data_IF_525146873223
#
_entry.id   IF_525146873223
#
_cell.length_a   1.000
_cell.length_b   1.000
_cell.length_c   1.000
_cell.angle_alpha   90.00
_cell.angle_beta   90.00
_cell.angle_gamma   90.00
#
_symmetry.space_group_name_H-M   'P 1'
#
loop_
_entity.id
_entity.type
_entity.pdbx_description
1 polymer ?
#
# COMPACT_ATOMS: atom_id res chain seq x y z
N UNK A 1 -5.98 27.51 -3.53
CA UNK A 1 -6.64 25.90 -3.99
C UNK A 1 -6.53 25.11 -2.39
N UNK A 2 -8.19 25.41 -1.82
CA UNK A 2 -7.94 24.10 -0.90
C UNK A 2 -7.66 22.92 -0.84
N UNK A 3 -7.03 21.99 -0.21
CA UNK A 3 -6.01 20.74 -0.39
C UNK A 3 -7.43 19.99 0.01
N UNK A 4 -6.73 18.58 -0.37
CA UNK A 4 -8.20 17.37 -0.45
C UNK A 4 -8.34 17.22 0.95
N UNK A 5 -9.25 16.93 1.30
CA UNK A 5 -10.13 16.16 2.84
C UNK A 5 -9.22 15.38 3.01
N UNK A 6 -8.27 14.64 4.17
CA UNK A 6 -7.05 13.46 4.50
C UNK A 6 -6.14 13.52 4.07
N UNK A 7 -5.64 14.94 3.25
CA UNK A 7 -4.68 15.13 2.46
C UNK A 7 -3.99 15.98 3.84
N UNK A 8 -2.23 15.20 4.14
CA UNK A 8 -1.39 15.92 4.98
C UNK A 8 -1.53 17.55 5.54
N UNK A 9 -1.42 17.19 7.08
CA UNK A 9 -1.80 19.03 7.13
C UNK A 9 -0.01 20.08 7.08
N UNK A 10 0.49 20.99 6.41
CA UNK A 10 1.52 21.74 5.98
C UNK A 10 2.11 21.74 7.25
N UNK A 11 3.34 21.55 8.07
CA UNK A 11 3.81 21.42 9.42
C UNK A 11 3.10 20.73 10.33
N UNK A 12 1.96 19.56 10.11
CA UNK A 12 1.98 18.59 11.32
C UNK A 12 2.90 17.75 11.95
N UNK A 13 3.00 18.10 13.04
CA UNK A 13 3.69 17.11 13.92
C UNK A 13 3.23 15.73 13.78
N UNK A 14 2.17 15.56 14.09
CA UNK A 14 1.23 14.40 14.85
C UNK A 14 -0.14 13.87 13.95
N UNK A 15 0.73 13.95 12.49
CA UNK A 15 -0.09 13.79 11.51
C UNK A 15 -1.29 14.36 11.38
N UNK A 16 -1.64 14.94 11.20
CA UNK A 16 -2.84 16.18 11.21
C UNK A 16 -2.99 16.55 9.74
N UNK A 17 -4.45 16.36 9.02
CA UNK A 17 -4.94 16.10 8.20
C UNK A 17 -5.58 17.66 7.72
N UNK A 18 -5.90 17.81 6.39
CA UNK A 18 -7.25 18.55 6.45
C UNK A 18 -8.13 18.19 6.38
N UNK A 19 -9.44 18.91 6.88
CA UNK A 19 -10.89 18.44 7.27
C UNK A 19 -11.83 18.57 5.75
N UNK A 20 -12.94 18.22 5.65
CA UNK A 20 -13.56 18.48 4.44
C UNK A 20 -13.88 20.09 4.64
N UNK A 21 -14.10 21.25 6.16
CA UNK A 21 -13.90 21.98 5.78
C UNK A 21 -12.76 23.16 5.48
N UNK A 22 -11.53 22.19 5.29
CA UNK A 22 -10.06 22.85 5.53
C UNK A 22 -9.46 23.09 6.44
N UNK A 23 -10.21 23.14 7.29
CA UNK A 23 -9.36 22.69 9.05
C UNK A 23 -8.80 22.05 9.11
N UNK A 24 -7.46 21.81 10.33
CA UNK A 24 -6.63 21.14 10.69
C UNK A 24 -7.45 20.42 11.55
N UNK A 25 -6.93 18.54 11.22
CA UNK A 25 -7.80 17.57 11.86
C UNK A 25 -7.54 16.14 12.00
N UNK A 26 -7.83 15.79 13.07
CA UNK A 26 -6.87 14.26 12.98
C UNK A 26 -7.89 13.37 12.84
N UNK A 27 -7.42 12.24 11.93
CA UNK A 27 -8.62 11.18 11.65
C UNK A 27 -8.35 10.28 13.18
N UNK A 28 -10.00 9.54 12.96
CA UNK A 28 -10.27 9.03 14.40
C UNK A 28 -8.74 7.75 14.52
N UNK A 29 -8.47 7.11 13.52
CA UNK A 29 -7.60 6.67 13.53
C UNK A 29 -6.44 7.32 14.84
N UNK A 30 -5.77 8.19 13.71
CA UNK A 30 -4.48 8.95 14.30
C UNK A 30 -5.14 9.48 16.10
N UNK A 31 -6.48 9.72 16.10
CA UNK A 31 -6.60 10.18 17.49
C UNK A 31 -6.81 9.36 18.77
N UNK A 32 -6.87 8.12 18.09
CA UNK A 32 -7.12 7.31 19.14
C UNK A 32 -5.40 6.68 19.55
N UNK A 33 -4.87 6.78 18.56
CA UNK A 33 -3.09 6.83 18.78
C UNK A 33 -2.15 7.33 19.98
N UNK A 34 -3.06 9.07 19.35
CA UNK A 34 -2.75 10.00 20.54
C UNK A 34 -3.05 9.85 21.37
N UNK A 35 -4.44 9.73 21.82
CA UNK A 35 -4.92 10.02 23.27
C UNK A 35 -4.37 8.79 23.89
N UNK A 36 -3.41 7.99 23.65
CA UNK A 36 -3.78 6.01 23.95
C UNK A 36 -4.94 5.53 23.83
N UNK A 37 -5.91 5.63 23.26
CA UNK A 37 -7.52 4.93 23.16
C UNK A 37 -7.70 4.09 22.07
N UNK A 38 -8.76 3.16 22.01
CA UNK A 38 -8.61 2.73 20.87
C UNK A 38 -9.88 3.10 19.85
N UNK A 39 -9.53 2.97 18.70
CA UNK A 39 -10.38 3.67 17.10
C UNK A 39 -12.00 3.59 17.29
N UNK A 40 -12.18 2.67 18.40
CA UNK A 40 -13.72 2.90 18.72
C UNK A 40 -14.10 4.18 19.68
N UNK A 41 -13.38 4.26 20.48
CA UNK A 41 -13.12 5.35 21.82
C UNK A 41 -13.46 6.86 20.73
N UNK A 42 -12.64 7.00 19.94
CA UNK A 42 -12.28 8.13 19.20
C UNK A 42 -13.10 8.34 18.33
N UNK A 43 -14.26 7.60 17.18
CA UNK A 43 -14.66 7.41 16.86
C UNK A 43 -16.11 7.69 17.50
N UNK A 44 -16.57 7.65 18.50
CA UNK A 44 -17.43 7.19 19.32
C UNK A 44 -17.36 9.47 20.05
N UNK A 45 -16.56 9.74 20.02
CA UNK A 45 -16.18 10.86 20.85
C UNK A 45 -16.21 12.15 19.22
N UNK A 46 -15.75 11.83 18.44
CA UNK A 46 -16.69 11.88 17.02
C UNK A 46 -17.71 12.28 17.18
N UNK A 47 -18.78 11.30 17.02
CA UNK A 47 -19.88 11.02 17.01
C UNK A 47 -20.64 12.04 18.09
N UNK A 48 -20.47 12.01 19.47
CA UNK A 48 -21.29 12.26 20.19
C UNK A 48 -21.03 13.98 20.01
N UNK A 49 -19.84 14.76 19.53
CA UNK A 49 -20.25 16.26 18.71
C UNK A 49 -19.80 17.40 19.48
N UNK A 50 -20.25 16.69 21.29
CA UNK A 50 -20.39 17.77 22.10
C UNK A 50 -19.06 17.74 22.42
N UNK A 51 -17.97 17.47 23.06
CA UNK A 51 -16.69 17.85 23.53
C UNK A 51 -15.60 18.14 22.44
N UNK A 52 -15.61 17.68 21.13
CA UNK A 52 -14.47 17.79 19.61
C UNK A 52 -15.56 18.13 19.01
N UNK A 53 -15.31 19.00 17.83
CA UNK A 53 -15.76 19.71 16.45
C UNK A 53 -15.10 18.30 16.14
N UNK A 54 -16.25 17.41 15.22
CA UNK A 54 -16.16 16.61 14.03
C UNK A 54 -16.48 17.02 12.98
N UNK A 55 -15.81 16.70 11.67
CA UNK A 55 -16.79 16.28 10.37
C UNK A 55 -16.90 14.85 10.03
N UNK A 56 -17.62 14.62 8.73
CA UNK A 56 -17.49 13.29 8.65
C UNK A 56 -17.58 13.47 7.26
N UNK A 57 -16.57 12.68 5.94
CA UNK A 57 -16.61 12.53 5.01
C UNK A 57 -16.14 11.72 4.23
N UNK A 58 -16.29 10.94 2.87
CA UNK A 58 -15.33 10.20 2.45
C UNK A 58 -13.87 10.97 1.95
N UNK A 59 -12.63 10.22 2.41
CA UNK A 59 -11.69 10.46 1.32
C UNK A 59 -11.56 9.88 0.00
N UNK A 60 -10.66 10.90 -0.85
CA UNK A 60 -10.92 10.34 -2.07
C UNK A 60 -9.75 9.41 -2.02
N UNK A 61 -10.14 8.75 -2.95
CA UNK A 61 -8.68 7.67 -3.11
C UNK A 61 -9.21 6.08 -1.89
N UNK A 62 -9.96 6.43 -1.28
CA UNK A 62 -10.34 5.55 0.01
C UNK A 62 -11.46 4.71 -0.56
N UNK A 63 -11.63 3.34 -0.33
CA UNK A 63 -12.77 2.55 -0.77
C UNK A 63 -12.99 1.87 0.41
N UNK A 64 -14.28 2.75 1.02
CA UNK A 64 -15.23 2.04 2.42
C UNK A 64 -15.82 3.26 2.67
N UNK A 65 -16.26 3.05 4.03
CA UNK A 65 -17.01 3.88 4.93
C UNK A 65 -16.55 5.13 4.65
N UNK A 66 -17.46 6.67 5.10
CA UNK A 66 -16.93 7.80 5.39
C UNK A 66 -15.82 7.86 7.25
N UNK A 67 -15.00 8.82 6.83
CA UNK A 67 -13.91 8.67 7.62
C UNK A 67 -14.63 10.14 8.99
N UNK A 68 -13.94 9.80 10.61
CA UNK A 68 -14.24 11.12 10.91
C UNK A 68 -13.29 11.89 11.23
N UNK A 69 -13.35 13.30 10.64
CA UNK A 69 -12.33 14.35 10.96
C UNK A 69 -12.52 14.87 12.47
N UNK A 70 -11.93 14.78 13.59
CA UNK A 70 -11.88 15.64 14.52
C UNK A 70 -10.71 16.34 14.63
N UNK A 71 -11.62 18.06 14.84
CA UNK A 71 -10.57 18.79 14.70
C UNK A 71 -9.59 19.11 15.88
N UNK A 72 -8.64 19.48 14.81
CA UNK A 72 -7.27 19.47 15.75
C UNK A 72 -7.40 20.17 17.32
N UNK A 73 -7.84 21.55 16.87
CA UNK A 73 -7.99 22.66 18.31
C UNK A 73 -8.87 22.36 19.19
N UNK A 74 -10.01 21.65 19.25
CA UNK A 74 -11.04 21.19 20.29
C UNK A 74 -10.45 19.82 20.44
N UNK A 75 -9.79 19.03 20.01
CA UNK A 75 -9.24 17.83 20.18
C UNK A 75 -8.50 18.04 21.17
N UNK A 76 -7.34 18.79 20.72
CA UNK A 76 -6.26 19.05 21.69
C UNK A 76 -6.43 19.76 23.06
N UNK A 77 -7.81 20.57 23.12
CA UNK A 77 -7.74 21.41 24.21
C UNK A 77 -8.51 20.01 25.34
N UNK A 78 -9.70 18.96 24.64
CA UNK A 78 -9.79 18.04 25.09
C UNK A 78 -8.79 17.10 25.95
N UNK A 79 -7.69 16.87 25.17
CA UNK A 79 -6.74 15.93 25.72
C UNK A 79 -6.16 16.67 26.62
N UNK A 80 -5.65 17.87 26.46
CA UNK A 80 -4.70 18.76 27.38
C UNK A 80 -5.76 18.89 29.21
N UNK A 81 -7.19 18.60 28.94
CA UNK A 81 -8.71 18.53 30.21
C UNK A 81 -8.01 17.84 30.70
N UNK A 82 -7.74 16.68 29.43
CA UNK A 82 -7.80 14.93 30.45
C UNK A 82 -6.28 14.33 30.60
N UNK A 83 -5.22 15.84 30.57
CA UNK A 83 -3.70 15.30 31.12
C UNK A 83 -3.54 14.07 30.10
N UNK A 84 -3.84 13.83 29.05
CA UNK A 84 -3.29 13.24 27.92
C UNK A 84 -2.59 13.82 27.05
N UNK A 85 -2.37 15.17 26.87
CA UNK A 85 -1.74 15.92 25.78
C UNK A 85 -0.43 16.79 26.38
N UNK A 86 0.59 16.91 25.82
CA UNK A 86 1.57 16.31 24.84
C UNK A 86 1.34 14.76 25.01
N UNK A 87 0.27 14.30 23.51
CA UNK A 87 1.33 12.77 23.51
C UNK A 87 2.24 12.35 23.39
N UNK A 88 2.12 11.33 24.28
CA UNK A 88 3.40 10.26 24.91
C UNK A 88 4.60 10.70 23.55
N UNK A 89 5.42 10.86 23.27
CA UNK A 89 6.34 10.62 21.90
C UNK A 89 6.33 9.17 21.00
N UNK A 90 5.63 9.11 20.05
CA UNK A 90 5.41 7.64 19.62
C UNK A 90 6.48 6.71 19.87
N UNK A 91 6.46 6.02 21.18
CA UNK A 91 7.30 5.23 21.46
C UNK A 91 8.08 4.34 20.58
N UNK A 92 9.02 4.23 20.08
CA UNK A 92 9.80 3.39 19.49
C UNK A 92 9.57 1.80 18.42
N UNK A 93 8.17 1.45 19.42
CA UNK A 93 7.33 0.75 18.39
C UNK A 93 6.16 1.23 17.25
N UNK A 94 6.05 2.58 17.13
CA UNK A 94 5.56 2.93 16.02
C UNK A 94 6.39 3.01 14.60
N UNK A 95 7.90 3.53 15.17
CA UNK A 95 9.06 3.25 14.13
C UNK A 95 9.09 1.75 13.36
N UNK A 96 8.74 1.05 14.64
CA UNK A 96 9.06 -0.46 14.15
C UNK A 96 7.95 -1.41 13.76
N UNK A 97 6.77 -0.58 14.03
CA UNK A 97 5.61 -0.95 13.62
C UNK A 97 5.78 -0.55 11.60
N UNK A 98 5.63 1.09 11.68
CA UNK A 98 6.01 1.24 10.36
C UNK A 98 7.24 0.22 9.17
N UNK A 99 8.42 0.28 9.85
CA UNK A 99 9.77 -0.48 9.72
C UNK A 99 9.25 -1.83 8.94
N UNK A 100 8.26 -2.53 10.33
CA UNK A 100 7.03 -3.99 9.84
C UNK A 100 6.52 -4.11 8.75
N UNK A 101 5.69 -2.89 8.15
CA UNK A 101 4.96 -2.57 7.18
C UNK A 101 5.73 -2.72 5.87
N UNK A 102 6.76 -1.84 6.21
CA UNK A 102 7.30 -1.19 4.81
C UNK A 102 8.31 -2.78 4.28
N UNK A 103 8.84 -3.51 5.22
CA UNK A 103 9.21 -4.75 5.04
C UNK A 103 8.65 -5.69 4.30
N UNK A 104 7.27 -5.60 4.74
CA UNK A 104 5.87 -6.70 4.52
C UNK A 104 6.19 -6.32 3.09
N UNK A 105 5.64 -5.00 2.80
CA UNK A 105 5.50 -4.47 1.24
C UNK A 105 6.24 -4.99 0.41
N UNK A 106 7.81 -4.50 0.77
CA UNK A 106 9.27 -4.90 0.38
C UNK A 106 9.32 -6.59 -0.36
N UNK A 107 8.63 -7.32 0.37
CA UNK A 107 8.59 -8.91 0.69
C UNK A 107 7.85 -9.61 -0.25
N UNK A 108 6.32 -8.71 -0.22
CA UNK A 108 5.15 -9.01 -1.15
C UNK A 108 5.69 -8.67 -2.58
N UNK A 109 6.44 -7.46 -2.85
CA UNK A 109 6.96 -7.06 -4.22
C UNK A 109 7.73 -8.04 -4.70
N UNK A 110 8.69 -8.58 -3.37
CA UNK A 110 9.96 -9.31 -4.31
C UNK A 110 9.31 -10.94 -4.45
N UNK A 111 7.89 -11.20 -3.30
CA UNK A 111 7.73 -12.64 -4.24
C UNK A 111 6.62 -12.69 -5.00
N UNK A 112 6.48 -10.99 -6.07
CA UNK A 112 5.73 -11.18 -7.08
C UNK A 112 6.62 -11.07 -8.51
N UNK A 113 7.84 -10.40 -7.97
CA UNK A 113 9.09 -10.12 -8.94
C UNK A 113 9.50 -11.82 -9.00
N UNK A 114 9.50 -12.75 -8.09
CA UNK A 114 10.19 -13.74 -8.34
C UNK A 114 9.16 -14.45 -8.86
N UNK A 115 7.47 -14.59 -8.34
CA UNK A 115 6.85 -15.10 -9.64
C UNK A 115 6.80 -15.21 -11.05
N UNK A 116 7.08 -14.00 -11.61
CA UNK A 116 7.31 -13.25 -12.24
C UNK A 116 8.65 -13.89 -13.52
N UNK A 117 9.60 -13.51 -12.81
CA UNK A 117 10.51 -14.21 -13.05
C UNK A 117 10.86 -15.76 -13.49
N UNK A 118 10.40 -16.46 -12.19
CA UNK A 118 10.15 -18.12 -12.70
C UNK A 118 9.24 -18.33 -14.07
N UNK A 119 8.02 -17.52 -14.20
CA UNK A 119 7.46 -17.87 -15.50
C UNK A 119 8.19 -17.28 -16.74
N UNK A 120 8.82 -16.32 -16.61
CA UNK A 120 9.88 -16.28 -17.68
C UNK A 120 10.78 -17.34 -18.00
N UNK A 121 11.27 -17.82 -16.81
CA UNK A 121 11.93 -19.12 -17.31
C UNK A 121 11.56 -19.90 -17.64
N UNK A 122 9.90 -20.19 -17.18
CA UNK A 122 9.48 -21.39 -18.09
C UNK A 122 9.31 -21.20 -19.31
N UNK A 123 8.78 -20.02 -20.02
CA UNK A 123 8.03 -19.68 -20.73
C UNK A 123 9.94 -19.99 -22.17
N UNK A 124 10.81 -19.05 -21.36
CA UNK A 124 12.19 -19.59 -22.03
C UNK A 124 12.66 -21.16 -22.28
N UNK A 125 12.21 -21.60 -21.35
CA UNK A 125 12.80 -23.35 -21.12
C UNK A 125 11.81 -23.86 -22.48
N UNK A 126 10.73 -23.78 -22.40
CA UNK A 126 9.64 -24.38 -23.32
C UNK A 126 10.13 -23.79 -24.74
N UNK A 127 10.13 -22.72 -24.94
CA UNK A 127 11.05 -22.00 -26.00
C UNK A 127 12.11 -22.87 -26.68
N UNK A 128 13.19 -23.31 -25.57
CA UNK A 128 14.61 -23.35 -26.02
C UNK A 128 14.06 -25.18 -26.55
N UNK A 129 13.04 -25.52 -25.61
CA UNK A 129 13.17 -26.90 -26.33
C UNK A 129 12.05 -27.04 -27.53
N UNK A 130 11.45 -26.66 -28.10
CA UNK A 130 10.64 -26.01 -29.16
C UNK A 130 11.91 -26.04 -30.33
N UNK A 131 12.62 -25.05 -29.81
CA UNK A 131 13.83 -24.74 -30.89
C UNK A 131 14.94 -26.03 -30.85
N UNK A 132 15.14 -26.72 -30.27
CA UNK A 132 16.20 -27.91 -30.33
C UNK A 132 15.30 -28.97 -30.72
N UNK A 133 13.76 -29.07 -30.78
CA UNK A 133 13.26 -30.16 -31.55
C UNK A 133 13.21 -29.78 -33.36
N UNK A 134 12.95 -28.25 -33.49
CA UNK A 134 12.87 -27.88 -34.47
C UNK A 134 14.09 -27.98 -35.69
N UNK A 135 15.18 -28.15 -34.75
CA UNK A 135 16.62 -28.17 -35.11
C UNK A 135 16.70 -29.17 -35.33
N UNK A 136 16.84 -30.48 -34.41
CA UNK A 136 16.49 -31.87 -34.86
C UNK A 136 15.86 -32.40 -35.77
N UNK A 137 14.61 -31.72 -36.07
CA UNK A 137 13.52 -32.15 -37.29
C UNK A 137 14.18 -32.07 -38.72
N UNK A 138 14.88 -30.58 -38.50
CA UNK A 138 15.41 -29.80 -39.87
C UNK A 138 16.95 -30.70 -40.32
N UNK A 139 17.72 -30.90 -39.33
CA UNK A 139 18.98 -31.78 -39.61
C UNK A 139 18.19 -33.48 -39.98
N UNK A 140 17.11 -33.93 -39.51
CA UNK A 140 17.01 -35.03 -39.84
C UNK A 140 16.31 -34.82 -41.55
N UNK A 141 15.68 -34.23 -42.26
CA UNK A 141 15.49 -33.50 -43.19
C UNK A 141 16.50 -33.74 -44.12
N UNK A 142 17.73 -32.38 -43.34
CA UNK A 142 18.89 -32.65 -44.52
C UNK A 142 19.38 -33.65 -44.58
N UNK A 143 19.91 -34.70 -43.84
CA UNK A 143 20.05 -36.11 -44.04
C UNK A 143 19.54 -36.67 -44.82
N UNK A 144 18.31 -36.84 -44.99
CA UNK A 144 17.39 -37.60 -45.89
C UNK A 144 17.20 -37.24 -47.27
N UNK A 145 17.56 -35.65 -47.69
CA UNK A 145 17.65 -35.23 -48.85
C UNK A 145 19.00 -35.26 -48.99
N UNK A 146 20.27 -35.41 -48.16
CA UNK A 146 21.71 -35.99 -48.94
C UNK A 146 21.65 -37.16 -49.42
N UNK A 147 21.16 -38.32 -48.59
CA UNK A 147 21.09 -39.51 -49.25
C UNK A 147 19.85 -39.65 -50.35
N UNK A 148 18.98 -38.58 -50.44
CA UNK A 148 18.72 -38.91 -51.67
C UNK A 148 19.27 -38.52 -53.09
N UNK A 149 19.90 -37.53 -52.73
CA UNK A 149 20.62 -36.58 -53.67
C UNK A 149 21.88 -37.56 -53.89
N UNK A 150 22.46 -38.56 -52.90
CA UNK A 150 23.67 -39.71 -53.26
C UNK A 150 23.17 -40.69 -54.28
N UNK A 151 21.78 -41.44 -54.21
CA UNK A 151 21.02 -41.99 -54.79
C UNK A 151 20.24 -42.01 -56.09
N UNK A 152 20.03 -40.31 -56.38
CA UNK A 152 19.78 -40.60 -57.80
C UNK A 152 20.99 -40.60 -58.77
N UNK A 153 20.74 -41.63 -59.82
CA UNK A 153 21.68 -41.90 -60.95
C UNK A 153 21.79 -41.09 -61.81
N UNK A 154 22.87 -40.83 -62.12
CA UNK A 154 22.84 -39.73 -63.89
C UNK A 154 22.39 -40.99 -64.99
#
# INVERSE_FOLDING_TARGET
MSAPAGSPWPGGEYGEVHSPSGRRAYLAAQAAELAGRTRKWATELARAGNMVDSEREHIPGRQGAPAWFLIADSFEQHLHTLGLWPPRSPGVTSEWQQLLELQGVDLEAARREIAELNQQIDALTARNQRLQTDRNNLLDTIAKLTEVAKTTPS
#
